data_IF_141954735549
#
_entry.id   IF_141954735549
#
_cell.length_a   1.000
_cell.length_b   1.000
_cell.length_c   1.000
_cell.angle_alpha   90.00
_cell.angle_beta   90.00
_cell.angle_gamma   90.00
#
_symmetry.space_group_name_H-M   'P 1'
#
loop_
_entity.id
_entity.type
_entity.pdbx_description
1 polymer ?
#
# COMPACT_ATOMS: atom_id res chain seq x y z
N UNK A 1 -37.50 3.18 -26.14
CA UNK A 1 -36.57 3.69 -27.07
C UNK A 1 -36.36 5.62 -26.72
N UNK A 2 -34.94 5.53 -26.39
CA UNK A 2 -34.08 5.38 -26.95
C UNK A 2 -32.75 5.12 -26.24
N UNK A 3 -32.39 4.60 -25.29
CA UNK A 3 -30.88 3.78 -24.69
C UNK A 3 -30.78 2.82 -24.32
N UNK A 4 -31.11 1.36 -25.16
CA UNK A 4 -31.10 0.20 -24.72
C UNK A 4 -30.12 -0.40 -26.39
N UNK A 5 -29.54 0.08 -27.22
CA UNK A 5 -29.06 -0.44 -27.62
C UNK A 5 -27.56 0.02 -28.27
N UNK A 6 -26.60 0.87 -27.40
CA UNK A 6 -25.43 0.94 -27.65
C UNK A 6 -24.45 0.59 -26.09
N UNK A 7 -24.63 -0.42 -25.59
CA UNK A 7 -24.29 -0.48 -24.61
C UNK A 7 -23.76 -1.80 -24.49
N UNK A 8 -22.71 -2.18 -25.52
CA UNK A 8 -22.27 -3.46 -25.98
C UNK A 8 -20.47 -3.64 -26.21
N UNK A 9 -19.94 -2.05 -26.19
CA UNK A 9 -18.70 -1.83 -26.62
C UNK A 9 -18.56 -1.02 -25.39
N UNK A 10 -18.92 0.40 -25.04
CA UNK A 10 -18.69 0.87 -24.39
C UNK A 10 -18.71 -0.03 -22.25
N UNK A 11 -18.79 -0.79 -21.76
CA UNK A 11 -18.73 -1.21 -20.52
C UNK A 11 -17.41 -1.63 -20.59
N UNK A 12 -16.09 -2.63 -21.53
CA UNK A 12 -15.38 -2.85 -21.78
C UNK A 12 -14.12 -1.48 -21.01
N UNK A 13 -14.47 -0.81 -21.93
CA UNK A 13 -13.38 0.46 -22.33
C UNK A 13 -13.19 1.16 -20.98
N UNK A 14 -14.66 1.34 -20.59
CA UNK A 14 -14.86 1.97 -19.02
C UNK A 14 -14.24 1.18 -18.15
N UNK A 15 -14.65 -0.18 -18.06
CA UNK A 15 -13.86 -0.95 -17.62
C UNK A 15 -11.97 -0.48 -16.95
N UNK A 16 -11.38 -0.72 -18.55
CA UNK A 16 -10.08 -0.25 -18.36
C UNK A 16 -9.42 0.70 -18.36
N UNK A 17 -10.72 1.91 -18.22
CA UNK A 17 -10.00 3.50 -17.93
C UNK A 17 -10.60 3.42 -16.17
N UNK A 18 -11.13 2.46 -15.84
CA UNK A 18 -11.08 2.63 -14.23
C UNK A 18 -10.60 1.83 -13.76
N UNK A 19 -9.76 0.77 -14.12
CA UNK A 19 -8.67 0.16 -13.88
C UNK A 19 -7.32 1.16 -13.97
N UNK A 20 -6.90 1.34 -15.32
CA UNK A 20 -6.04 2.23 -15.31
C UNK A 20 -5.49 3.68 -14.33
N UNK A 21 -6.94 4.52 -14.15
CA UNK A 21 -7.23 5.11 -13.01
C UNK A 21 -6.66 4.76 -11.16
N UNK A 22 -7.12 3.87 -11.23
CA UNK A 22 -7.02 2.86 -10.06
C UNK A 22 -5.36 3.09 -9.66
N UNK A 23 -4.75 2.41 -10.39
CA UNK A 23 -3.47 1.89 -10.60
C UNK A 23 -2.40 2.86 -11.05
N UNK A 24 -2.97 3.85 -11.89
CA UNK A 24 -2.14 5.45 -11.58
C UNK A 24 -2.18 5.89 -10.20
N UNK A 25 -3.15 5.88 -9.24
CA UNK A 25 -3.37 5.96 -8.07
C UNK A 25 -2.39 5.65 -7.21
N UNK A 26 -2.28 4.71 -6.91
CA UNK A 26 -1.85 3.55 -6.16
C UNK A 26 0.09 4.10 -6.56
N UNK A 27 0.31 4.10 -7.75
CA UNK A 27 1.62 4.28 -8.06
C UNK A 27 2.03 5.56 -7.99
N UNK A 28 1.15 6.77 -8.03
CA UNK A 28 1.21 8.07 -7.58
C UNK A 28 1.74 8.43 -6.38
N UNK A 29 0.91 7.22 -5.45
CA UNK A 29 1.03 7.60 -3.85
C UNK A 29 2.27 6.94 -3.49
N UNK A 30 2.59 5.89 -4.24
CA UNK A 30 3.63 5.15 -3.75
C UNK A 30 5.24 5.92 -4.57
N UNK A 31 4.85 6.45 -5.42
CA UNK A 31 6.01 7.39 -5.92
C UNK A 31 6.18 8.61 -4.75
N UNK A 32 4.76 9.45 -4.33
CA UNK A 32 5.23 10.47 -3.41
C UNK A 32 5.97 9.90 -2.00
N UNK A 33 5.40 8.93 -1.29
CA UNK A 33 5.98 7.86 -0.02
C UNK A 33 7.41 7.91 -0.86
N UNK A 34 7.86 7.55 -1.83
CA UNK A 34 9.08 7.26 -2.07
C UNK A 34 10.02 8.38 -2.21
N UNK A 35 9.55 9.42 -2.56
CA UNK A 35 9.97 10.64 -2.05
C UNK A 35 10.77 11.72 -1.06
N UNK A 36 9.50 11.07 -0.55
CA UNK A 36 9.25 11.49 1.51
C UNK A 36 10.67 10.27 2.26
N UNK A 37 10.58 8.92 1.35
CA UNK A 37 12.21 8.23 2.82
C UNK A 37 12.95 9.22 2.63
N UNK A 38 13.79 9.56 1.93
CA UNK A 38 15.00 10.35 1.81
C UNK A 38 14.77 11.19 3.27
N UNK A 39 13.98 12.01 3.61
CA UNK A 39 13.61 13.28 4.47
C UNK A 39 13.53 12.42 5.45
N UNK A 40 13.11 11.05 5.91
CA UNK A 40 12.89 10.29 7.23
C UNK A 40 14.47 9.70 7.06
N UNK A 41 15.07 10.13 6.66
CA UNK A 41 16.23 8.98 6.57
C UNK A 41 16.40 7.70 6.40
N UNK A 42 15.17 6.79 6.13
CA UNK A 42 15.17 5.31 5.57
C UNK A 42 16.13 5.16 4.09
N UNK A 43 16.61 5.86 3.32
CA UNK A 43 16.62 5.42 2.39
C UNK A 43 17.70 6.80 1.81
N UNK A 44 18.89 6.66 1.40
CA UNK A 44 20.14 7.45 1.29
C UNK A 44 19.38 8.17 -0.79
N UNK A 45 19.42 9.47 -0.84
CA UNK A 45 18.90 10.03 -2.02
C UNK A 45 20.38 9.47 -3.15
N UNK A 46 21.17 8.91 -2.48
CA UNK A 46 22.10 7.71 -3.50
C UNK A 46 21.62 6.53 -3.74
N UNK A 47 20.97 5.96 -2.64
CA UNK A 47 20.31 4.46 -2.86
C UNK A 47 19.48 4.82 -4.07
N UNK A 48 18.44 5.83 -3.79
CA UNK A 48 17.71 6.10 -4.68
C UNK A 48 18.11 6.12 -6.11
N UNK A 49 19.41 7.27 -6.07
CA UNK A 49 19.34 8.11 -7.45
C UNK A 49 19.98 6.63 -8.75
N UNK A 50 20.46 5.49 -7.94
CA UNK A 50 21.50 4.77 -7.90
C UNK A 50 20.54 3.31 -8.35
N UNK A 51 19.61 2.80 -7.89
CA UNK A 51 18.65 2.29 -7.80
C UNK A 51 17.67 2.47 -9.28
N UNK A 52 17.50 3.96 -9.31
CA UNK A 52 16.51 4.65 -10.70
C UNK A 52 18.01 4.52 -12.05
N UNK A 53 19.25 4.45 -11.69
CA UNK A 53 20.05 4.31 -12.83
C UNK A 53 20.08 2.76 -12.94
N UNK A 54 20.10 1.59 -12.32
CA UNK A 54 20.68 0.52 -12.57
C UNK A 54 18.93 -0.47 -12.98
N UNK A 55 18.41 -0.14 -12.14
CA UNK A 55 16.92 -0.93 -12.13
C UNK A 55 17.06 -2.26 -11.70
N UNK A 56 18.94 -2.53 -11.39
CA UNK A 56 19.01 -4.08 -11.35
C UNK A 56 19.58 -3.98 -9.66
N UNK A 57 18.81 -4.55 -8.93
CA UNK A 57 19.58 -5.63 -7.53
C UNK A 57 19.55 -4.72 -6.54
N UNK A 58 19.17 -4.62 -5.40
CA UNK A 58 20.13 -3.86 -3.73
C UNK A 58 18.84 -3.60 -3.17
N UNK A 59 17.77 -3.06 -3.19
CA UNK A 59 17.20 -2.75 -2.20
C UNK A 59 15.53 -2.99 -2.82
N UNK A 60 15.76 -4.49 -2.07
CA UNK A 60 14.29 -4.97 -1.43
C UNK A 60 13.31 -4.00 -0.76
N UNK A 61 14.01 -3.03 0.06
CA UNK A 61 12.82 -2.20 0.66
C UNK A 61 12.28 -1.00 -0.35
N UNK A 62 13.02 -0.42 -1.52
CA UNK A 62 12.12 -0.01 -2.95
C UNK A 62 11.32 -0.87 -3.63
N UNK A 63 11.72 -1.81 -3.62
CA UNK A 63 10.97 -2.93 -4.83
C UNK A 63 9.77 -3.26 -4.38
N UNK A 64 10.10 -3.75 -2.76
CA UNK A 64 9.08 -4.49 -2.28
C UNK A 64 8.75 -3.77 -1.28
N UNK A 65 9.59 -3.29 -0.40
CA UNK A 65 8.87 -2.75 0.58
C UNK A 65 8.19 -1.51 0.62
N UNK A 66 8.34 -0.52 -0.28
CA UNK A 66 7.60 0.73 -0.11
C UNK A 66 6.48 0.61 -1.23
N UNK A 67 6.60 -0.15 -1.57
CA UNK A 67 5.13 -0.48 -3.11
C UNK A 67 3.95 -1.02 -1.38
N UNK A 68 4.74 -1.92 -0.68
CA UNK A 68 3.86 -2.75 0.36
C UNK A 68 3.64 -1.89 1.86
N UNK A 69 5.04 -1.14 2.51
CA UNK A 69 4.32 0.52 2.91
C UNK A 69 3.65 1.50 2.86
N UNK A 70 3.18 1.75 1.30
CA UNK A 70 2.42 2.49 0.57
C UNK A 70 1.22 1.87 0.92
N UNK A 71 0.91 0.95 0.07
CA UNK A 71 -0.34 0.15 0.56
C UNK A 71 -0.75 -0.14 2.46
N UNK A 72 0.18 -0.60 2.89
CA UNK A 72 -0.18 -0.48 4.40
C UNK A 72 -1.24 1.16 4.63
N UNK A 73 -0.34 2.20 4.46
CA UNK A 73 -0.86 3.36 4.41
C UNK A 73 -1.52 3.87 4.02
N UNK A 74 -2.21 3.80 2.90
CA UNK A 74 -3.46 3.43 2.32
C UNK A 74 -4.65 2.72 3.12
N UNK A 75 -4.52 1.50 3.20
CA UNK A 75 -5.31 1.12 4.93
C UNK A 75 -5.91 1.76 5.52
N UNK A 76 -4.41 2.04 6.69
CA UNK A 76 -4.28 2.63 7.72
C UNK A 76 -4.87 4.03 7.71
N UNK A 77 -5.09 4.71 6.15
CA UNK A 77 -5.73 6.05 5.81
C UNK A 77 -7.35 5.83 6.34
N UNK A 78 -7.63 4.60 5.33
CA UNK A 78 -9.02 4.23 4.71
C UNK A 78 -9.89 3.72 6.40
N UNK A 79 -9.16 3.42 7.27
CA UNK A 79 -9.34 3.11 8.74
C UNK A 79 -9.64 4.05 9.17
N UNK A 80 -8.81 5.03 9.76
CA UNK A 80 -9.14 6.32 10.25
C UNK A 80 -10.10 7.20 9.76
N UNK A 81 -10.22 7.26 8.24
CA UNK A 81 -11.53 7.93 7.70
C UNK A 81 -12.70 7.26 8.11
N UNK A 82 -12.79 6.16 8.73
CA UNK A 82 -13.73 5.58 8.49
C UNK A 82 -14.74 4.88 7.23
N UNK A 83 -13.91 4.78 5.94
CA UNK A 83 -14.20 4.83 4.54
C UNK A 83 -14.86 2.93 4.86
N UNK A 84 -15.50 2.52 3.97
CA UNK A 84 -16.28 1.58 3.53
C UNK A 84 -15.61 0.90 2.98
N UNK A 85 -14.54 0.90 1.77
CA UNK A 85 -13.70 0.72 1.06
C UNK A 85 -12.04 0.91 1.54
N UNK A 86 -11.29 1.46 0.11
CA UNK A 86 -10.22 1.59 0.06
C UNK A 86 -10.23 2.80 -0.60
N UNK A 87 -9.91 3.69 0.56
CA UNK A 87 -9.55 5.37 0.31
C UNK A 87 -8.17 5.84 -0.66
N UNK A 88 -8.24 5.83 -2.09
CA UNK A 88 -7.31 6.19 -2.49
C UNK A 88 -6.81 8.02 -2.52
N UNK A 89 -5.51 8.21 -2.63
CA UNK A 89 -5.22 9.70 -2.29
C UNK A 89 -6.00 10.40 -2.64
N UNK A 90 -6.35 10.46 -4.53
CA UNK A 90 -7.66 11.69 -4.92
C UNK A 90 -9.09 11.57 -4.23
N UNK A 91 -8.98 10.66 -3.29
CA UNK A 91 -10.46 10.48 -2.54
C UNK A 91 -11.13 10.17 -3.36
N UNK A 92 -11.59 8.75 -4.27
CA UNK A 92 -12.11 7.85 -5.00
C UNK A 92 -11.64 7.08 -3.81
N UNK A 93 -12.76 6.05 -3.05
CA UNK A 93 -13.28 4.95 -2.49
C UNK A 93 -13.73 3.83 -3.20
N UNK A 94 -12.68 2.60 -3.06
CA UNK A 94 -12.97 1.68 -3.93
C UNK A 94 -13.39 0.39 -3.09
N UNK A 95 -14.70 0.29 -3.26
CA UNK A 95 -15.21 -1.16 -2.02
C UNK A 95 -15.85 -2.20 -3.30
N UNK A 96 -16.50 -3.07 -2.64
CA UNK A 96 -16.98 -4.18 -2.93
C UNK A 96 -17.77 -3.98 -4.13
N UNK A 97 -18.64 -3.14 -4.36
CA UNK A 97 -19.83 -2.54 -5.12
C UNK A 97 -19.19 -1.79 -6.46
N UNK A 98 -18.23 -0.67 -6.01
CA UNK A 98 -17.69 -0.25 -7.36
C UNK A 98 -16.15 -0.78 -8.05
N UNK A 99 -15.26 -1.79 -7.27
CA UNK A 99 -14.22 -2.27 -7.92
C UNK A 99 -14.33 -3.03 -9.15
N UNK A 100 -13.53 -3.18 -10.06
CA UNK A 100 -13.78 -3.44 -11.17
C UNK A 100 -13.76 -4.72 -11.20
N UNK A 101 -14.57 -5.26 -11.85
CA UNK A 101 -14.44 -6.84 -11.72
C UNK A 101 -13.81 -7.45 -12.62
N UNK A 102 -12.36 -6.89 -12.97
CA UNK A 102 -11.43 -7.55 -13.62
C UNK A 102 -10.50 -8.48 -12.56
N UNK A 103 -10.37 -9.75 -13.65
CA UNK A 103 -9.36 -10.57 -12.34
C UNK A 103 -8.31 -10.28 -11.79
N UNK A 104 -7.56 -9.16 -12.24
CA UNK A 104 -6.04 -8.92 -11.37
C UNK A 104 -6.76 -8.25 -10.01
N UNK A 105 -7.83 -7.01 -10.68
CA UNK A 105 -7.92 -6.46 -9.70
C UNK A 105 -8.82 -6.81 -8.56
N UNK A 106 -9.42 -7.59 -8.71
CA UNK A 106 -10.07 -8.50 -7.89
C UNK A 106 -9.51 -9.11 -6.81
N UNK A 107 -8.36 -9.66 -7.60
CA UNK A 107 -7.50 -10.75 -6.54
C UNK A 107 -6.47 -9.73 -6.61
N UNK A 108 -6.11 -8.65 -6.42
CA UNK A 108 -5.52 -7.86 -5.51
C UNK A 108 -6.12 -7.16 -4.37
N UNK A 109 -7.15 -6.39 -4.86
CA UNK A 109 -7.84 -5.95 -3.88
C UNK A 109 -9.05 -6.70 -2.52
N UNK A 110 -9.46 -7.76 -2.88
CA UNK A 110 -10.02 -8.70 -2.11
C UNK A 110 -9.20 -8.98 -0.99
N UNK A 111 -7.65 -9.29 -0.78
CA UNK A 111 -7.07 -9.57 0.25
C UNK A 111 -6.45 -8.20 0.75
N UNK A 112 -6.87 -6.80 0.37
CA UNK A 112 -6.41 -5.83 0.95
C UNK A 112 -7.55 -5.50 1.39
N UNK A 113 -8.94 -5.58 1.17
CA UNK A 113 -10.50 -4.80 1.87
C UNK A 113 -10.22 -6.18 3.06
N UNK A 114 -10.14 -7.53 3.10
CA UNK A 114 -10.05 -7.96 4.21
C UNK A 114 -9.11 -7.97 5.54
N UNK A 115 -8.02 -7.49 4.83
CA UNK A 115 -6.73 -7.31 6.00
C UNK A 115 -7.06 -6.12 6.14
N UNK A 116 -7.75 -5.11 5.70
CA UNK A 116 -8.18 -3.31 6.12
C UNK A 116 -9.32 -4.18 7.43
N UNK A 117 -10.29 -4.37 6.85
CA UNK A 117 -11.28 -5.42 8.17
C UNK A 117 -10.73 -6.08 9.24
N UNK A 118 -9.75 -6.69 9.28
CA UNK A 118 -9.11 -7.10 10.40
C UNK A 118 -8.32 -6.50 11.01
N UNK A 119 -7.50 -5.33 10.20
CA UNK A 119 -7.16 -4.21 11.47
C UNK A 119 -8.01 -3.45 12.13
N UNK A 120 -8.82 -3.23 11.42
CA UNK A 120 -9.89 -2.24 12.07
C UNK A 120 -10.39 -3.52 13.31
N UNK A 121 -10.87 -4.48 13.27
CA UNK A 121 -11.76 -5.53 14.48
C UNK A 121 -10.36 -5.43 15.46
N UNK A 122 -9.18 -5.26 15.21
CA UNK A 122 -7.66 -5.84 16.13
C UNK A 122 -7.46 -4.60 16.38
N UNK A 123 -8.15 -3.06 16.33
CA UNK A 123 -7.94 -1.73 17.17
C UNK A 123 -6.13 -1.83 17.35
N UNK A 124 -5.62 -1.84 16.33
CA UNK A 124 -4.23 -1.61 16.39
C UNK A 124 -3.86 -0.32 17.48
N UNK A 125 -2.79 -0.28 17.85
CA UNK A 125 -2.04 0.99 19.13
C UNK A 125 -0.93 1.32 17.86
N UNK A 126 -0.99 2.51 18.69
CA UNK A 126 0.57 3.41 17.48
C UNK A 126 1.55 2.85 17.63
N UNK A 127 1.75 1.63 18.49
CA UNK A 127 2.83 1.12 18.84
C UNK A 127 3.08 -0.01 17.69
N UNK A 128 1.90 -0.71 17.42
CA UNK A 128 1.76 -1.53 16.46
C UNK A 128 1.82 -1.13 15.02
N UNK A 129 0.96 0.27 14.73
CA UNK A 129 1.12 0.37 13.77
C UNK A 129 2.54 1.04 12.76
N UNK A 130 3.20 1.33 13.72
CA UNK A 130 4.71 1.49 13.67
C UNK A 130 5.79 0.67 13.56
N UNK A 131 5.26 -0.48 14.25
CA UNK A 131 6.14 -1.72 14.01
C UNK A 131 5.68 -2.40 12.66
N UNK A 132 4.80 -2.68 12.57
CA UNK A 132 3.76 -2.97 11.27
C UNK A 132 4.66 -2.05 10.34
N UNK A 133 4.47 -0.64 9.73
CA UNK A 133 5.12 0.64 8.93
C UNK A 133 6.84 -0.04 8.85
N UNK A 134 7.21 -0.22 9.85
CA UNK A 134 8.25 -0.73 9.90
C UNK A 134 9.06 -1.61 9.44
N UNK A 135 7.99 -3.21 9.86
CA UNK A 135 8.28 -4.35 8.94
C UNK A 135 7.81 -4.59 8.07
N UNK A 136 6.86 -3.72 7.19
CA UNK A 136 6.68 -3.91 5.86
C UNK A 136 7.70 -3.38 5.11
N UNK A 137 8.00 -1.98 5.20
CA UNK A 137 8.85 -0.95 4.82
C UNK A 137 10.33 -2.34 4.43
N UNK A 138 10.98 -2.64 5.46
CA UNK A 138 12.09 -3.68 5.38
C UNK A 138 11.31 -5.02 4.76
N UNK A 139 10.35 -5.15 4.58
CA UNK A 139 10.32 -6.64 3.85
C UNK A 139 11.86 -7.29 3.15
N UNK A 140 11.70 -8.49 3.29
CA UNK A 140 12.60 -9.05 2.56
C UNK A 140 14.44 -8.61 2.65
N UNK A 141 14.53 -7.49 3.23
CA UNK A 141 16.03 -6.63 3.34
C UNK A 141 16.59 -7.49 3.89
N UNK A 142 17.54 -8.15 3.30
CA UNK A 142 18.50 -9.29 4.36
C UNK A 142 19.30 -8.61 5.12
N UNK A 143 20.00 -7.39 4.92
CA UNK A 143 20.72 -6.96 6.11
C UNK A 143 19.41 -5.96 7.36
N UNK A 144 19.78 -7.09 8.04
CA UNK A 144 18.87 -6.72 9.35
C UNK A 144 19.79 -5.21 9.65
N UNK A 145 21.02 -4.67 9.50
CA UNK A 145 21.86 -3.85 10.10
C UNK A 145 22.11 -2.38 9.25
N UNK A 146 21.29 -2.32 8.01
CA UNK A 146 21.09 -0.73 7.32
C UNK A 146 19.90 -0.04 7.34
N UNK A 147 18.83 -0.79 7.51
CA UNK A 147 17.37 0.39 7.29
C UNK A 147 16.47 0.07 8.29
N UNK A 148 16.71 -1.54 9.20
CA UNK A 148 15.54 -1.21 10.59
C UNK A 148 16.56 -0.43 11.92
N UNK A 149 17.56 -0.73 11.73
CA UNK A 149 18.80 0.24 12.85
C UNK A 149 18.58 1.72 12.64
N UNK A 150 18.16 2.42 11.26
CA UNK A 150 18.41 3.34 10.94
C UNK A 150 17.10 4.16 11.02
N UNK A 151 15.95 3.59 10.61
CA UNK A 151 14.42 4.04 10.83
C UNK A 151 13.88 4.22 12.19
N UNK A 152 14.31 5.16 13.15
CA UNK A 152 13.72 5.32 14.46
C UNK A 152 12.12 5.87 14.33
N UNK A 153 11.70 5.20 13.84
CA UNK A 153 9.51 5.49 14.03
C UNK A 153 9.35 5.71 15.54
N UNK A 154 10.21 5.26 16.25
CA UNK A 154 9.35 5.05 17.33
C UNK A 154 8.84 3.43 17.45
N UNK A 155 9.00 2.52 16.71
CA UNK A 155 8.32 1.35 16.68
C UNK A 155 9.30 0.64 17.59
N UNK A 156 8.20 0.05 19.27
CA UNK A 156 8.35 -1.29 19.71
C UNK A 156 8.16 -2.34 19.26
N UNK A 157 8.84 -3.78 19.63
CA UNK A 157 8.78 -4.72 19.69
C UNK A 157 6.98 -5.31 20.29
N UNK A 158 6.07 -5.69 19.90
CA UNK A 158 5.25 -6.47 20.64
C UNK A 158 5.31 -6.96 22.06
N UNK A 159 5.37 -6.86 22.99
CA UNK A 159 6.00 -8.07 24.50
C UNK A 159 4.62 -8.92 24.33
N UNK A 160 3.62 -9.05 23.60
CA UNK A 160 2.73 -10.00 24.45
C UNK A 160 3.31 -11.07 22.96
N UNK A 161 3.45 -12.50 23.00
CA UNK A 161 3.68 -13.12 22.15
C UNK A 161 2.58 -14.07 21.18
N UNK A 162 1.39 -13.63 21.67
CA UNK A 162 -0.22 -14.13 21.37
C UNK A 162 -0.64 -12.77 20.71
N UNK A 163 -0.35 -11.87 20.98
CA UNK A 163 -0.48 -10.20 20.19
C UNK A 163 0.33 -9.78 18.95
N UNK A 164 1.62 -10.68 18.80
CA UNK A 164 2.88 -10.61 17.92
C UNK A 164 2.11 -11.94 16.87
N UNK A 165 1.65 -12.88 17.04
CA UNK A 165 1.44 -13.38 16.06
C UNK A 165 0.09 -13.27 15.46
N UNK A 166 -0.88 -12.43 15.96
CA UNK A 166 -1.86 -11.38 15.02
C UNK A 166 -1.68 -10.58 14.57
N UNK A 167 -0.54 -10.05 14.85
CA UNK A 167 -0.06 -8.70 13.81
C UNK A 167 0.93 -9.08 12.47
#
# INVERSE_FOLDING_TARGET
>A
MVFHLECQVLPEFLIILCDVQIWENVMKSCEQRGRDLPNLNVITSVDLTEWLRTKESGSETINLGLPSYDMLCTVLHSIKDGSTGLLLGNGVEVDQQNRPQDLLLDWFFHPVLVLKDQMQVLKMTEQEVRFLERSTLFVGSSSATAGADVWDNGAETPRDPMRMAHI
#
